data_IF_283159136214
#
_entry.id   IF_283159136214
#
_cell.length_a   1.000
_cell.length_b   1.000
_cell.length_c   1.000
_cell.angle_alpha   90.00
_cell.angle_beta   90.00
_cell.angle_gamma   90.00
#
_symmetry.space_group_name_H-M   'P 1'
#
loop_
_entity.id
_entity.type
_entity.pdbx_description
1 polymer ?
#
# COMPACT_ATOMS: atom_id res chain seq x y z
N UNK A 1 -19.09 -29.12 -11.43
CA UNK A 1 -17.62 -28.19 -12.17
C UNK A 1 -16.62 -28.58 -11.40
N UNK A 2 -15.68 -29.90 -11.56
CA UNK A 2 -14.98 -30.03 -10.60
C UNK A 2 -13.78 -29.22 -10.51
N UNK A 3 -13.93 -28.49 -9.16
CA UNK A 3 -12.64 -27.49 -8.75
C UNK A 3 -11.23 -28.33 -8.77
N UNK A 4 -10.49 -28.40 -9.64
CA UNK A 4 -9.10 -29.00 -10.20
C UNK A 4 -8.26 -27.78 -8.82
N UNK A 5 -7.46 -28.52 -7.80
CA UNK A 5 -6.32 -28.02 -7.07
C UNK A 5 -5.84 -26.97 -7.56
N UNK A 6 -5.52 -26.57 -8.86
CA UNK A 6 -5.13 -25.82 -9.83
C UNK A 6 -5.84 -24.35 -9.41
N UNK A 7 -7.53 -24.29 -9.16
CA UNK A 7 -8.17 -22.67 -9.02
C UNK A 7 -8.46 -22.80 -7.55
N UNK A 8 -7.63 -23.85 -6.77
CA UNK A 8 -7.52 -22.66 -5.28
C UNK A 8 -6.39 -22.62 -5.20
N UNK A 9 -5.31 -22.74 -6.16
CA UNK A 9 -3.78 -22.21 -5.71
C UNK A 9 -4.46 -21.12 -6.40
N UNK A 10 -4.57 -20.72 -7.92
CA UNK A 10 -5.10 -19.47 -8.40
C UNK A 10 -6.09 -18.16 -7.39
N UNK A 11 -6.87 -18.66 -6.82
CA UNK A 11 -7.73 -18.27 -5.91
C UNK A 11 -7.20 -17.72 -4.88
N UNK A 12 -5.98 -18.39 -3.86
CA UNK A 12 -5.34 -17.95 -2.88
C UNK A 12 -4.07 -17.32 -3.57
N UNK A 13 -3.39 -17.11 -4.92
CA UNK A 13 -2.86 -15.95 -5.22
C UNK A 13 -2.97 -14.77 -5.48
N UNK A 14 -4.52 -14.39 -5.91
CA UNK A 14 -5.53 -13.67 -6.11
C UNK A 14 -5.60 -12.91 -4.88
N UNK A 15 -6.46 -13.57 -3.69
CA UNK A 15 -6.50 -13.04 -2.41
C UNK A 15 -5.10 -12.21 -2.06
N UNK A 16 -3.83 -13.22 -2.41
CA UNK A 16 -2.51 -12.46 -1.73
C UNK A 16 -2.20 -11.01 -2.51
N UNK A 17 -2.30 -11.46 -3.66
CA UNK A 17 -2.56 -10.09 -4.87
C UNK A 17 -3.44 -8.75 -3.79
N UNK A 18 -4.62 -9.12 -3.81
CA UNK A 18 -5.63 -8.09 -3.72
C UNK A 18 -5.21 -7.79 -2.06
N UNK A 19 -4.69 -8.55 -0.96
CA UNK A 19 -4.40 -8.09 0.28
C UNK A 19 -2.89 -7.12 0.48
N UNK A 20 -1.82 -7.95 -0.33
CA UNK A 20 -0.82 -7.11 -0.74
C UNK A 20 -2.01 -5.13 -0.86
N UNK A 21 -2.33 -5.51 -1.98
CA UNK A 21 -2.72 -3.79 -2.92
C UNK A 21 -3.32 -3.17 -2.09
N UNK A 22 -4.06 -3.88 -0.75
CA UNK A 22 -5.62 -3.63 0.14
C UNK A 22 -4.41 -3.13 1.55
N UNK A 23 -3.67 -3.98 1.48
CA UNK A 23 -2.11 -3.47 2.37
C UNK A 23 -1.44 -2.35 2.30
N UNK A 24 -0.88 -2.07 1.08
CA UNK A 24 -0.24 -0.98 0.59
C UNK A 24 -1.12 0.34 0.79
N UNK A 25 -2.10 0.51 -0.24
CA UNK A 25 -3.09 1.42 0.27
C UNK A 25 -3.31 1.74 0.95
N UNK A 26 -3.73 1.15 2.57
CA UNK A 26 -4.03 1.32 3.74
C UNK A 26 -2.47 1.99 4.24
N UNK A 27 -1.38 1.64 4.56
CA UNK A 27 -0.37 1.85 5.09
C UNK A 27 -0.19 3.12 4.38
N UNK A 28 -0.39 3.91 2.92
CA UNK A 28 -0.16 4.58 2.60
C UNK A 28 -1.16 5.60 2.83
N UNK A 29 -2.95 5.62 2.82
CA UNK A 29 -3.50 6.03 3.13
C UNK A 29 -3.64 6.53 4.64
N UNK A 30 -3.36 5.49 5.52
CA UNK A 30 -3.54 5.90 7.01
C UNK A 30 -2.58 5.93 7.89
N UNK A 31 -1.45 5.26 7.59
CA UNK A 31 -0.26 4.98 8.27
C UNK A 31 0.52 6.42 8.24
N UNK A 32 1.21 6.67 6.77
CA UNK A 32 1.83 7.62 6.28
C UNK A 32 0.35 9.15 7.04
N UNK A 33 -0.56 9.09 6.96
CA UNK A 33 -1.72 9.89 7.27
C UNK A 33 -1.49 10.29 9.02
N UNK A 34 -1.35 9.30 9.67
CA UNK A 34 -1.62 8.62 10.90
C UNK A 34 -0.32 9.41 11.78
N UNK A 35 1.47 9.13 10.97
CA UNK A 35 2.22 9.15 11.69
C UNK A 35 2.81 10.45 10.77
N UNK A 36 2.11 11.24 10.23
CA UNK A 36 2.62 12.22 9.70
C UNK A 36 3.76 13.01 10.44
N UNK A 37 3.39 13.54 11.44
CA UNK A 37 4.02 14.44 13.17
C UNK A 37 5.34 13.64 13.00
N UNK A 38 5.46 12.15 13.17
CA UNK A 38 6.50 11.37 13.42
C UNK A 38 7.25 10.82 12.77
N UNK A 39 6.78 11.49 10.87
CA UNK A 39 7.54 10.79 9.83
C UNK A 39 8.26 12.51 9.37
N UNK A 40 8.23 13.14 10.27
CA UNK A 40 8.71 14.69 9.91
C UNK A 40 10.54 14.06 9.62
N UNK A 41 10.42 13.01 9.40
CA UNK A 41 12.24 13.06 8.90
C UNK A 41 12.47 13.45 6.92
N UNK A 42 13.73 13.98 6.87
CA UNK A 42 13.95 14.81 5.64
C UNK A 42 14.05 13.76 4.65
N UNK A 43 13.18 13.51 3.60
CA UNK A 43 13.51 12.94 2.45
C UNK A 43 13.55 13.66 1.23
N UNK A 44 14.61 13.44 0.80
CA UNK A 44 15.33 13.77 -0.89
C UNK A 44 15.32 15.63 -0.59
N UNK A 45 15.55 15.95 0.83
CA UNK A 45 15.69 17.46 1.18
C UNK A 45 14.35 18.41 1.61
N UNK A 46 13.35 17.40 1.30
CA UNK A 46 11.68 18.13 2.20
C UNK A 46 11.19 16.88 3.08
N UNK A 47 9.93 17.45 3.80
CA UNK A 47 9.60 16.61 4.91
C UNK A 47 8.67 15.34 4.51
N UNK A 48 8.90 14.18 4.59
CA UNK A 48 8.53 12.87 4.00
C UNK A 48 6.81 13.11 4.14
N UNK A 49 6.45 13.91 4.84
CA UNK A 49 4.69 13.91 4.70
C UNK A 49 4.61 14.83 4.28
N UNK A 50 5.46 16.09 3.64
CA UNK A 50 5.05 16.64 2.48
C UNK A 50 5.44 16.06 0.99
N UNK A 51 6.21 15.31 0.55
CA UNK A 51 6.09 14.32 0.00
C UNK A 51 5.53 13.69 -0.39
N UNK A 52 5.14 12.76 0.77
CA UNK A 52 3.59 11.32 0.65
C UNK A 52 2.59 12.51 0.31
N UNK A 53 2.08 13.29 0.52
CA UNK A 53 1.39 14.26 -0.03
C UNK A 53 1.33 14.97 -1.24
N UNK A 54 2.08 14.73 -1.73
CA UNK A 54 2.40 15.97 -3.21
C UNK A 54 3.05 14.98 -4.45
N UNK A 55 3.70 13.94 -4.14
CA UNK A 55 3.80 13.01 -4.96
C UNK A 55 3.72 11.13 -4.33
N UNK A 56 3.32 10.63 -3.45
CA UNK A 56 3.64 9.97 -3.23
C UNK A 56 2.29 9.16 -2.99
N UNK A 57 1.54 9.79 -2.63
CA UNK A 57 -0.20 9.90 -3.19
C UNK A 57 -0.62 9.52 -4.36
N UNK A 58 -0.26 10.05 -5.20
CA UNK A 58 -0.23 9.95 -6.98
C UNK A 58 -0.19 8.87 -7.37
N UNK A 59 1.17 8.31 -6.55
CA UNK A 59 1.99 6.76 -7.03
C UNK A 59 1.12 5.72 -6.85
N UNK A 60 0.14 5.99 -5.32
CA UNK A 60 -0.07 4.46 -4.95
C UNK A 60 -1.97 4.81 -5.12
N UNK A 61 -2.58 5.90 -5.61
CA UNK A 61 -3.51 5.87 -6.04
C UNK A 61 -4.00 5.36 -7.58
#
# INVERSE_FOLDING_TARGET
>A
MQLTDAHRQYWRKNLNITAILLAIWFVVTFVVGYFARDLNFTFFGWPFSWWMGAQGALVIY
#
